data_IF_806792405301
#
_entry.id   IF_806792405301
#
_cell.length_a   1.000
_cell.length_b   1.000
_cell.length_c   1.000
_cell.angle_alpha   90.00
_cell.angle_beta   90.00
_cell.angle_gamma   90.00
#
_symmetry.space_group_name_H-M   'P 1'
#
loop_
_entity.id
_entity.type
_entity.pdbx_description
1 polymer ?
#
# COMPACT_ATOMS: atom_id res chain seq x y z
N UNK A 1 21.97 -5.98 -25.82
CA UNK A 1 22.08 -5.90 -24.79
C UNK A 1 20.46 -5.39 -24.51
N UNK A 2 19.60 -4.71 -25.09
CA UNK A 2 18.24 -4.43 -24.15
C UNK A 2 17.27 -5.42 -24.64
N UNK A 3 17.53 -6.37 -25.64
CA UNK A 3 16.37 -7.48 -25.68
C UNK A 3 17.25 -8.86 -24.87
N UNK A 4 17.57 -8.41 -23.60
CA UNK A 4 17.71 -9.99 -22.44
C UNK A 4 16.80 -9.48 -21.42
N UNK A 5 16.86 -8.41 -20.81
CA UNK A 5 15.91 -7.83 -19.96
C UNK A 5 14.36 -7.65 -20.27
N UNK A 6 14.17 -7.41 -21.32
CA UNK A 6 12.24 -7.95 -21.77
C UNK A 6 11.80 -8.57 -21.40
N UNK A 7 12.53 -10.02 -21.92
CA UNK A 7 12.21 -11.15 -21.98
C UNK A 7 12.47 -11.97 -20.49
N UNK A 8 13.16 -11.27 -19.72
CA UNK A 8 12.87 -11.73 -18.40
C UNK A 8 11.75 -11.55 -17.77
N UNK A 9 11.01 -9.96 -18.11
CA UNK A 9 9.92 -9.82 -17.44
C UNK A 9 8.76 -10.06 -17.92
N UNK A 10 9.02 -10.52 -19.26
CA UNK A 10 7.62 -10.94 -19.77
C UNK A 10 7.10 -12.36 -19.48
N UNK A 11 8.29 -13.37 -19.04
CA UNK A 11 8.14 -14.90 -18.87
C UNK A 11 7.68 -14.76 -17.18
N UNK A 12 7.76 -13.74 -16.40
CA UNK A 12 7.41 -13.92 -14.56
C UNK A 12 6.16 -13.39 -14.46
N UNK A 13 5.44 -13.30 -15.32
CA UNK A 13 3.79 -12.56 -15.02
C UNK A 13 2.83 -13.58 -15.48
N UNK A 14 3.06 -14.79 -15.73
CA UNK A 14 1.93 -16.03 -15.76
C UNK A 14 2.49 -17.25 -14.70
N UNK A 15 3.89 -16.87 -13.72
CA UNK A 15 3.88 -18.01 -12.99
C UNK A 15 3.08 -17.50 -11.56
N UNK A 16 2.10 -16.82 -11.27
CA UNK A 16 0.87 -17.14 -10.40
C UNK A 16 1.68 -17.17 -8.94
N UNK A 17 1.16 -15.98 -8.25
CA UNK A 17 0.92 -16.19 -6.53
C UNK A 17 0.05 -17.27 -6.42
N UNK A 18 0.44 -18.13 -5.83
CA UNK A 18 0.08 -19.49 -5.10
C UNK A 18 -1.36 -19.51 -4.90
N UNK A 19 -2.24 -18.17 -4.51
CA UNK A 19 -3.91 -18.44 -4.53
C UNK A 19 -4.69 -18.42 -5.36
N UNK A 20 -4.41 -18.25 -6.61
CA UNK A 20 -5.15 -18.11 -7.81
C UNK A 20 -5.24 -19.62 -7.94
N UNK A 21 -4.43 -20.74 -8.25
CA UNK A 21 -4.31 -22.18 -8.66
C UNK A 21 -5.22 -22.97 -7.94
N UNK A 22 -5.69 -22.33 -6.83
CA UNK A 22 -6.50 -23.37 -5.81
C UNK A 22 -8.20 -23.29 -6.01
N UNK A 23 -8.50 -22.00 -6.65
CA UNK A 23 -10.26 -21.86 -6.74
C UNK A 23 -10.48 -22.37 -8.34
N UNK A 24 -9.51 -22.38 -8.99
CA UNK A 24 -10.04 -22.98 -10.62
C UNK A 24 -10.30 -24.35 -11.02
N UNK A 25 -9.48 -24.97 -10.40
CA UNK A 25 -9.75 -26.56 -10.72
C UNK A 25 -11.48 -26.94 -10.27
N UNK A 26 -11.58 -26.17 -9.20
CA UNK A 26 -12.96 -26.36 -8.64
C UNK A 26 -14.54 -26.04 -9.71
N UNK A 27 -13.66 -25.25 -10.66
CA UNK A 27 -14.95 -24.68 -11.59
C UNK A 27 -15.07 -24.91 -12.83
N UNK A 28 -14.22 -26.19 -13.38
CA UNK A 28 -14.15 -26.88 -14.67
C UNK A 28 -15.06 -28.13 -14.65
N UNK A 29 -15.99 -28.31 -13.54
CA UNK A 29 -16.66 -29.87 -13.46
C UNK A 29 -18.20 -29.28 -13.76
N UNK A 30 -18.85 -27.99 -13.82
CA UNK A 30 -20.31 -28.04 -14.08
C UNK A 30 -20.87 -26.78 -15.54
N UNK A 31 -21.00 -27.81 -16.86
CA UNK A 31 -21.44 -27.28 -17.42
C UNK A 31 -21.80 -26.78 -18.19
N UNK A 32 -21.21 -26.63 -19.25
CA UNK A 32 -21.94 -25.97 -20.77
C UNK A 32 -23.79 -26.16 -20.20
N UNK A 33 -24.38 -24.35 -21.30
CA UNK A 33 -25.32 -24.41 -21.90
C UNK A 33 -25.42 -23.02 -22.27
N UNK A 34 -26.08 -23.15 -23.28
CA UNK A 34 -26.59 -21.35 -23.77
C UNK A 34 -27.92 -21.16 -23.65
N UNK A 35 -28.14 -19.71 -24.23
CA UNK A 35 -29.93 -19.09 -24.30
C UNK A 35 -29.90 -18.36 -23.48
N UNK A 36 -29.45 -17.19 -23.61
CA UNK A 36 -30.71 -16.16 -24.29
C UNK A 36 -31.67 -16.16 -23.31
N UNK A 37 -32.43 -14.64 -22.44
CA UNK A 37 -33.22 -14.13 -22.30
C UNK A 37 -33.53 -12.72 -22.06
N UNK A 38 -33.42 -11.47 -22.31
CA UNK A 38 -34.25 -10.04 -21.93
C UNK A 38 -33.76 -9.71 -21.09
N UNK A 39 -33.34 -8.40 -21.39
CA UNK A 39 -34.22 -7.07 -21.39
C UNK A 39 -34.90 -7.38 -20.12
N UNK A 40 -34.24 -6.11 -19.03
CA UNK A 40 -34.97 -4.99 -18.22
C UNK A 40 -34.00 -4.32 -17.73
N UNK A 41 -33.70 -3.26 -18.36
CA UNK A 41 -34.38 -1.92 -18.03
C UNK A 41 -34.73 -1.28 -17.03
N UNK A 42 -33.76 -0.82 -15.87
CA UNK A 42 -34.40 0.47 -14.95
C UNK A 42 -32.97 1.38 -15.12
N UNK A 43 -33.35 2.44 -15.89
CA UNK A 43 -33.18 4.04 -15.49
C UNK A 43 -33.52 4.64 -14.13
N UNK A 44 -33.13 5.10 -13.39
CA UNK A 44 -33.52 6.34 -12.52
C UNK A 44 -32.96 7.27 -12.19
N UNK A 45 -33.00 8.46 -12.98
CA UNK A 45 -32.41 9.79 -13.05
C UNK A 45 -33.32 10.53 -11.70
N UNK A 46 -32.83 11.54 -11.66
CA UNK A 46 -33.01 12.53 -10.50
C UNK A 46 -33.48 12.32 -8.87
N UNK A 47 -32.94 13.14 -8.09
CA UNK A 47 -32.94 15.06 -8.46
C UNK A 47 -31.97 15.38 -7.21
N UNK A 48 -31.50 16.72 -7.74
CA UNK A 48 -30.25 17.80 -6.64
C UNK A 48 -31.82 18.08 -5.55
N UNK A 49 -31.22 18.20 -3.96
CA UNK A 49 -31.86 19.50 -3.13
C UNK A 49 -30.61 19.85 -2.83
N UNK A 50 -30.59 20.74 -2.43
CA UNK A 50 -29.55 21.96 -1.98
C UNK A 50 -30.63 22.03 -0.70
N UNK A 51 -30.09 21.95 0.59
CA UNK A 51 -30.55 22.51 1.71
C UNK A 51 -29.12 23.02 2.42
N UNK A 52 -28.50 24.52 2.25
CA UNK A 52 -27.49 24.49 4.02
C UNK A 52 -28.71 25.30 5.04
N UNK A 53 -28.38 24.46 6.08
CA UNK A 53 -28.56 25.16 7.07
C UNK A 53 -27.13 25.07 8.24
N UNK A 54 -27.12 25.98 8.71
CA UNK A 54 -25.77 26.17 9.68
C UNK A 54 -26.60 25.10 10.52
N UNK A 55 -25.30 24.72 11.39
CA UNK A 55 -25.18 24.07 13.00
C UNK A 55 -23.53 23.96 13.29
N UNK A 56 -23.20 25.23 13.52
CA UNK A 56 -21.90 25.44 14.08
C UNK A 56 -22.58 25.11 15.67
N UNK A 57 -21.49 25.06 16.53
CA UNK A 57 -22.00 24.78 17.87
C UNK A 57 -22.40 22.66 17.75
N UNK A 58 -21.61 22.13 18.29
CA UNK A 58 -21.84 21.16 19.02
C UNK A 58 -20.55 19.91 19.10
N UNK A 59 -19.19 20.14 19.68
CA UNK A 59 -18.54 19.10 19.70
C UNK A 59 -17.18 19.93 20.58
N UNK A 60 -17.54 20.35 21.75
CA UNK A 60 -16.66 20.67 22.70
C UNK A 60 -17.06 19.43 23.48
N UNK A 61 -16.43 18.22 23.66
CA UNK A 61 -15.91 18.24 25.09
C UNK A 61 -16.09 16.17 24.78
N UNK A 62 -14.46 15.91 24.48
CA UNK A 62 -14.12 14.82 24.02
C UNK A 62 -12.49 14.67 24.26
N UNK A 63 -12.23 15.89 25.12
CA UNK A 63 -10.70 15.58 25.31
C UNK A 63 -9.93 14.77 26.28
N UNK A 64 -10.68 13.51 26.10
CA UNK A 64 -9.74 12.66 26.68
C UNK A 64 -8.51 12.81 26.13
N UNK A 65 -7.03 13.13 26.50
CA UNK A 65 -6.19 13.25 25.62
C UNK A 65 -5.57 11.95 25.39
N UNK A 66 -6.20 11.62 23.30
CA UNK A 66 -6.09 10.48 22.64
C UNK A 66 -4.70 10.31 22.26
N UNK A 67 -3.65 9.49 23.32
CA UNK A 67 -2.49 9.54 22.70
C UNK A 67 -2.19 8.84 21.78
N UNK A 68 -1.96 9.67 20.66
CA UNK A 68 -2.02 9.41 19.52
C UNK A 68 -0.69 8.61 18.68
N UNK A 69 0.00 9.01 19.47
CA UNK A 69 1.47 8.23 19.40
C UNK A 69 1.54 6.95 19.89
N UNK A 70 0.82 6.53 20.98
CA UNK A 70 0.13 5.01 21.67
C UNK A 70 0.15 4.10 20.30
N UNK A 71 -1.33 5.07 19.83
CA UNK A 71 -2.48 4.21 19.07
C UNK A 71 -1.27 3.89 18.22
N UNK A 72 -0.68 4.95 17.42
CA UNK A 72 0.10 4.79 16.13
C UNK A 72 1.27 3.88 16.60
N UNK A 73 1.78 3.42 17.37
CA UNK A 73 3.11 2.67 17.40
C UNK A 73 2.82 1.29 17.81
N UNK A 74 1.22 1.17 18.56
CA UNK A 74 0.94 0.00 18.76
C UNK A 74 0.64 -0.27 17.71
N UNK A 75 0.01 0.19 16.70
CA UNK A 75 -0.61 -0.48 15.40
C UNK A 75 0.53 -1.06 15.10
N UNK A 76 1.04 0.11 14.38
CA UNK A 76 2.67 0.07 13.18
C UNK A 76 3.22 -1.17 13.80
N UNK A 77 3.46 -1.51 14.65
CA UNK A 77 4.51 -2.73 15.55
C UNK A 77 3.82 -3.88 15.57
N UNK A 78 2.35 -4.06 15.62
CA UNK A 78 1.62 -5.39 15.54
C UNK A 78 0.73 -5.55 13.85
N UNK A 79 1.20 -4.44 12.69
CA UNK A 79 0.76 -4.73 11.74
C UNK A 79 1.30 -5.50 11.03
N UNK A 80 1.01 -6.45 10.53
CA UNK A 80 1.15 -7.83 9.79
C UNK A 80 0.78 -7.65 8.29
N UNK A 81 1.05 -7.23 7.56
CA UNK A 81 0.56 -7.42 5.94
C UNK A 81 0.35 -8.65 5.39
N UNK A 82 -0.57 -8.64 4.58
CA UNK A 82 -0.37 -10.07 3.35
C UNK A 82 -0.84 -9.64 1.89
N UNK A 83 0.26 -9.32 1.51
CA UNK A 83 0.30 -8.18 -0.02
C UNK A 83 -0.15 -6.98 0.53
N UNK A 84 -0.23 -5.89 -1.24
CA UNK A 84 -0.16 -4.67 -1.20
C UNK A 84 -1.83 -4.24 -0.55
N UNK A 85 -2.58 -4.66 -0.45
CA UNK A 85 -4.31 -4.94 -0.15
C UNK A 85 -4.45 -4.59 0.98
N UNK A 86 -3.13 -5.07 1.98
CA UNK A 86 -3.24 -5.01 3.24
C UNK A 86 -3.62 -3.08 3.47
N UNK A 87 -2.82 -2.15 2.84
CA UNK A 87 -3.20 -0.75 2.88
C UNK A 87 -4.97 -0.42 3.05
N UNK A 88 -5.49 -1.06 2.08
CA UNK A 88 -6.55 -0.61 1.82
C UNK A 88 -7.22 -1.24 3.24
N UNK A 89 -7.12 -2.18 4.21
CA UNK A 89 -7.72 -2.74 5.36
C UNK A 89 -6.93 -2.02 6.44
N UNK A 90 -6.16 -0.95 6.27
CA UNK A 90 -5.95 -0.20 7.71
C UNK A 90 -7.15 0.93 7.92
N UNK A 91 -7.42 0.61 9.23
CA UNK A 91 -8.52 1.23 9.51
C UNK A 91 -8.64 2.95 9.40
N UNK A 92 -9.52 3.86 8.88
CA UNK A 92 -9.40 5.27 8.65
C UNK A 92 -9.21 5.95 9.98
N UNK A 93 -9.57 5.93 11.38
CA UNK A 93 -9.27 6.33 12.36
C UNK A 93 -7.70 6.28 12.57
N UNK A 94 -6.99 4.96 12.60
CA UNK A 94 -5.33 4.74 12.61
C UNK A 94 -4.91 5.93 11.14
N UNK A 95 -5.28 5.87 10.21
CA UNK A 95 -4.96 6.50 9.53
C UNK A 95 -5.00 8.53 9.47
N UNK A 96 -6.17 8.62 10.33
CA UNK A 96 -5.94 10.42 11.08
C UNK A 96 -5.20 10.32 12.22
N UNK A 97 -4.95 9.39 12.75
CA UNK A 97 -3.64 9.39 13.99
C UNK A 97 -2.35 8.93 13.69
N UNK A 98 -2.02 8.74 12.50
CA UNK A 98 -0.95 9.24 11.80
C UNK A 98 -0.78 10.69 11.19
N UNK A 99 -1.62 11.06 10.28
CA UNK A 99 -1.82 12.71 9.87
C UNK A 99 -1.44 13.79 11.45
N UNK A 100 -2.24 12.91 12.37
CA UNK A 100 -2.12 13.89 13.50
C UNK A 100 -0.86 13.94 13.86
N UNK A 101 -0.35 12.50 14.47
CA UNK A 101 1.15 12.41 14.63
C UNK A 101 2.41 13.10 13.58
N UNK A 102 2.19 13.87 12.54
CA UNK A 102 2.60 13.70 11.53
C UNK A 102 3.39 15.69 12.09
N UNK A 103 1.84 16.28 12.54
CA UNK A 103 2.10 17.43 13.24
C UNK A 103 2.68 17.64 14.23
N UNK A 104 2.50 16.90 15.07
CA UNK A 104 2.89 16.58 16.50
C UNK A 104 4.50 16.40 16.96
N UNK A 105 4.80 15.32 16.02
CA UNK A 105 6.23 14.63 16.50
C UNK A 105 6.56 13.90 15.27
N UNK A 106 7.16 15.12 14.18
CA UNK A 106 7.64 14.06 12.66
C UNK A 106 8.53 13.10 12.61
N UNK A 107 9.16 12.80 14.12
CA UNK A 107 10.30 11.84 13.89
C UNK A 107 9.53 10.76 13.99
N UNK A 108 8.28 10.52 15.00
CA UNK A 108 7.99 9.32 15.72
C UNK A 108 6.65 8.73 13.83
N UNK A 109 6.41 10.14 13.38
CA UNK A 109 5.52 9.62 12.17
C UNK A 109 6.57 9.14 11.29
N UNK A 110 7.16 9.28 10.99
CA UNK A 110 8.57 9.04 9.75
C UNK A 110 8.94 7.54 10.03
N UNK A 111 9.16 7.47 11.55
CA UNK A 111 9.37 5.84 11.68
C UNK A 111 8.23 5.02 11.68
N UNK A 112 7.13 5.46 12.07
CA UNK A 112 6.30 4.57 12.03
C UNK A 112 5.76 4.28 10.49
N UNK A 113 5.68 5.27 9.94
CA UNK A 113 5.01 5.23 8.26
C UNK A 113 5.91 4.33 7.39
N UNK A 114 7.69 4.48 7.68
CA UNK A 114 8.88 3.81 7.23
C UNK A 114 8.47 2.14 7.86
N UNK A 115 7.90 2.20 9.13
CA UNK A 115 7.92 0.41 9.63
C UNK A 115 6.75 -0.34 8.43
N UNK A 116 5.50 1.18 8.82
CA UNK A 116 4.32 0.57 7.81
C UNK A 116 4.84 -0.25 6.28
N UNK A 117 5.61 -0.08 5.34
CA UNK A 117 5.92 0.08 4.22
C UNK A 117 7.43 -0.80 4.51
N UNK A 118 7.83 -0.96 5.19
CA UNK A 118 9.28 -1.96 5.47
C UNK A 118 8.59 -3.09 5.17
N UNK A 119 7.90 -3.29 6.54
CA UNK A 119 6.92 -4.74 6.61
C UNK A 119 6.34 -5.07 5.51
N UNK A 120 5.13 -3.92 4.43
CA UNK A 120 4.63 -4.52 3.65
C UNK A 120 5.45 -5.09 2.47
N UNK A 121 6.52 -4.29 2.18
CA UNK A 121 8.09 -4.60 1.25
C UNK A 121 8.03 -5.48 1.33
N UNK A 122 9.04 -6.18 2.53
CA UNK A 122 9.31 -7.56 3.14
C UNK A 122 8.23 -8.52 3.11
N UNK A 123 6.89 -8.45 3.10
CA UNK A 123 6.38 -9.36 3.02
C UNK A 123 6.01 -9.87 1.32
N UNK A 124 5.98 -8.84 0.51
CA UNK A 124 5.79 -8.66 -0.73
C UNK A 124 7.44 -9.66 -1.41
N UNK A 125 7.93 -9.16 -0.94
CA UNK A 125 9.96 -9.60 -1.23
C UNK A 125 9.72 -11.45 -1.06
N UNK A 126 9.03 -11.66 0.18
CA UNK A 126 8.88 -12.90 0.34
C UNK A 126 8.25 -13.73 -0.41
N UNK A 127 6.94 -13.41 -0.85
CA UNK A 127 6.18 -13.92 -1.12
C UNK A 127 5.96 -14.25 -2.78
N UNK A 128 6.83 -13.50 -3.47
CA UNK A 128 6.79 -13.31 -5.09
C UNK A 128 7.76 -12.65 -5.75
N UNK A 129 9.25 -12.74 -4.68
CA UNK A 129 10.68 -12.46 -5.23
C UNK A 129 10.33 -10.98 -6.32
N UNK A 130 10.22 -10.38 -6.32
CA UNK A 130 9.69 -9.05 -6.83
C UNK A 130 9.16 -7.60 -5.99
N UNK A 131 9.50 -6.43 -6.75
CA UNK A 131 8.11 -5.52 -6.37
C UNK A 131 6.95 -5.44 -6.73
N UNK A 132 5.46 -4.96 -6.13
CA UNK A 132 4.54 -4.25 -6.58
C UNK A 132 5.01 -2.94 -6.36
N UNK A 133 3.43 -3.29 -7.70
CA UNK A 133 2.81 -1.28 -8.07
C UNK A 133 2.24 -1.25 -6.65
N UNK A 134 2.51 0.04 -5.97
CA UNK A 134 1.63 0.64 -5.04
C UNK A 134 0.23 1.42 -5.65
N UNK A 135 1.30 2.13 -6.66
CA UNK A 135 0.36 3.17 -7.57
C UNK A 135 0.69 3.11 -8.93
N UNK A 136 0.27 3.65 -9.71
CA UNK A 136 0.27 3.92 -11.14
C UNK A 136 -0.53 5.58 -11.34
N UNK A 137 0.54 6.37 -11.80
CA UNK A 137 -0.42 8.11 -12.03
C UNK A 137 -0.38 8.21 -13.22
N UNK A 138 -1.69 8.77 -13.21
CA UNK A 138 -1.78 9.16 -15.07
C UNK A 138 -1.38 10.22 -15.37
N UNK A 139 -0.86 10.42 -16.52
CA UNK A 139 0.54 11.22 -17.09
C UNK A 139 -0.15 13.11 -17.39
N UNK A 140 -1.31 13.15 -16.86
CA UNK A 140 -2.47 14.37 -16.76
C UNK A 140 -2.15 15.00 -15.30
N UNK A 141 -1.74 14.06 -14.21
CA UNK A 141 -2.09 13.90 -12.82
C UNK A 141 -3.13 14.14 -12.26
N UNK A 142 -4.13 14.04 -13.28
CA UNK A 142 -5.75 14.69 -12.81
C UNK A 142 -6.17 14.19 -11.90
N UNK A 143 -5.98 12.55 -11.59
CA UNK A 143 -6.55 11.54 -11.03
C UNK A 143 -6.10 11.24 -9.78
N UNK A 144 -5.16 12.40 -9.16
CA UNK A 144 -4.17 11.93 -7.59
C UNK A 144 -4.84 13.34 -6.28
N UNK A 145 -5.43 12.72 -5.87
CA UNK A 145 -5.49 13.55 -4.87
C UNK A 145 -5.13 13.48 -3.64
N UNK A 146 -4.06 14.22 -3.00
CA UNK A 146 -3.20 14.38 -2.06
C UNK A 146 -3.66 14.65 -0.74
N UNK A 147 -4.84 15.61 -0.47
CA UNK A 147 -6.12 15.19 0.43
C UNK A 147 -6.35 14.00 0.95
N UNK A 148 -7.18 13.46 -0.04
CA UNK A 148 -7.43 12.05 0.89
C UNK A 148 -6.43 11.33 1.79
N UNK A 149 -7.00 11.12 2.95
CA UNK A 149 -6.60 9.87 3.43
C UNK A 149 -6.28 8.59 3.25
N UNK A 150 -5.31 8.48 3.37
CA UNK A 150 -4.61 7.50 2.78
C UNK A 150 -2.79 7.02 3.62
N UNK A 151 -2.52 5.59 3.88
CA UNK A 151 -1.33 5.61 3.92
C UNK A 151 -0.37 6.00 2.80
N UNK A 152 -0.72 5.80 2.01
CA UNK A 152 0.00 6.41 0.14
C UNK A 152 0.30 7.66 0.88
N UNK A 153 -0.29 8.43 1.16
CA UNK A 153 -0.49 9.73 0.98
C UNK A 153 0.66 10.40 2.19
N UNK A 154 0.22 9.31 3.52
CA UNK A 154 1.03 9.50 4.68
C UNK A 154 2.74 9.54 4.23
N UNK A 155 3.10 8.25 3.50
CA UNK A 155 4.50 8.44 2.88
C UNK A 155 4.83 9.19 1.86
N UNK A 156 4.13 9.43 1.25
CA UNK A 156 4.26 10.52 0.27
C UNK A 156 4.73 12.09 0.62
N UNK A 157 4.31 12.21 1.75
CA UNK A 157 4.23 13.86 2.70
C UNK A 157 5.64 13.21 3.44
N UNK A 158 5.93 12.15 4.06
CA UNK A 158 7.41 11.84 4.90
C UNK A 158 8.47 12.02 3.96
N UNK A 159 8.25 11.77 2.74
CA UNK A 159 9.33 11.33 1.56
C UNK A 159 9.59 12.38 0.54
N UNK A 160 8.94 13.24 0.55
CA UNK A 160 8.91 14.32 -0.65
C UNK A 160 9.01 13.29 -1.96
N UNK A 161 9.06 12.32 -2.20
CA UNK A 161 9.24 11.49 -3.26
C UNK A 161 7.54 11.97 -4.22
N UNK A 162 6.41 12.10 -3.77
CA UNK A 162 5.45 12.55 -4.61
C UNK A 162 4.93 13.86 -4.61
N UNK A 163 5.31 14.65 -4.88
CA UNK A 163 4.56 16.01 -4.76
C UNK A 163 3.89 15.72 -6.36
N UNK A 164 2.90 16.95 -6.46
CA UNK A 164 2.28 16.80 -7.53
C UNK A 164 3.20 17.52 -8.89
N UNK A 165 3.91 17.84 -9.05
CA UNK A 165 5.28 18.19 -9.69
C UNK A 165 6.33 17.23 -9.83
N UNK A 166 5.76 16.16 -9.43
CA UNK A 166 7.60 15.10 -9.62
C UNK A 166 6.60 14.04 -9.53
N UNK A 167 5.41 13.26 -9.37
CA UNK A 167 4.84 11.92 -9.73
C UNK A 167 5.51 11.65 -10.65
N UNK A 168 6.30 10.08 -10.66
CA UNK A 168 6.46 9.48 -10.96
C UNK A 168 5.77 9.00 -12.01
N UNK A 169 5.64 7.90 -13.20
CA UNK A 169 4.63 7.19 -13.67
C UNK A 169 4.24 5.97 -12.82
N UNK A 170 4.91 5.48 -12.42
CA UNK A 170 5.05 4.22 -11.11
C UNK A 170 5.27 4.41 -10.36
N UNK A 171 4.78 4.22 -9.03
CA UNK A 171 5.59 3.88 -7.55
C UNK A 171 5.31 2.27 -7.64
N UNK A 172 6.50 1.81 -7.09
CA UNK A 172 6.82 0.43 -6.79
C UNK A 172 6.81 0.84 -5.17
N UNK A 173 7.07 -1.10 -4.81
CA UNK A 173 7.79 -1.36 -3.35
C UNK A 173 9.34 -1.01 -3.39
N UNK A 174 9.61 -1.67 -4.19
CA UNK A 174 11.36 -1.00 -4.28
C UNK A 174 11.52 0.58 -3.68
N UNK A 175 10.91 0.95 -3.72
CA UNK A 175 11.05 2.72 -3.27
C UNK A 175 11.39 2.67 -1.99
N UNK A 176 11.26 1.44 -1.27
CA UNK A 176 11.43 1.70 0.29
C UNK A 176 13.32 0.94 0.85
N UNK A 177 13.76 0.41 0.03
CA UNK A 177 15.02 -0.02 -0.09
C UNK A 177 16.08 1.23 0.08
N UNK A 178 14.98 2.60 -1.43
CA UNK A 178 15.93 3.60 -1.62
C UNK A 178 15.52 4.02 -0.31
N UNK A 179 14.62 4.55 -0.10
CA UNK A 179 14.36 4.98 1.10
C UNK A 179 15.05 5.04 2.97
N UNK A 180 15.22 3.88 2.97
CA UNK A 180 16.25 3.42 4.15
C UNK A 180 17.56 3.77 3.85
N UNK A 181 18.58 3.52 2.17
CA UNK A 181 19.67 3.51 1.94
C UNK A 181 19.91 5.40 1.67
N UNK A 182 18.69 5.93 1.46
CA UNK A 182 18.97 7.44 2.25
C UNK A 182 18.87 7.98 3.56
N UNK A 183 18.33 7.08 4.52
CA UNK A 183 17.77 7.58 5.80
C UNK A 183 18.16 6.18 6.94
N UNK A 184 19.27 6.12 6.86
CA UNK A 184 19.84 4.57 7.70
C UNK A 184 19.86 5.06 8.68
N UNK A 185 19.58 6.14 9.81
CA UNK A 185 19.21 6.48 10.87
C UNK A 185 18.16 5.75 11.43
N UNK A 186 17.19 5.52 10.22
CA UNK A 186 16.03 5.30 10.49
C UNK A 186 16.22 3.63 11.22
N UNK A 187 16.85 2.76 10.76
CA UNK A 187 18.02 1.34 10.94
C UNK A 187 18.17 1.46 12.52
N UNK A 188 18.53 1.94 12.82
CA UNK A 188 18.64 2.12 14.60
C UNK A 188 17.12 1.62 15.61
N UNK A 189 15.87 2.16 14.98
CA UNK A 189 14.97 1.56 15.93
C UNK A 189 14.58 0.08 15.14
N UNK A 190 15.02 -0.47 16.48
CA UNK A 190 15.00 -2.26 16.09
C UNK A 190 14.14 -3.12 15.23
N UNK A 191 13.00 -2.68 14.99
CA UNK A 191 11.95 -3.25 14.33
C UNK A 191 11.98 -2.92 13.03
N UNK A 192 12.42 -2.13 12.55
CA UNK A 192 12.95 -1.37 10.91
C UNK A 192 14.65 -2.42 10.60
N UNK A 193 15.06 -2.18 11.60
CA UNK A 193 16.79 -2.73 11.29
C UNK A 193 16.48 -4.69 10.77
N UNK A 194 15.40 -5.17 11.75
CA UNK A 194 15.12 -6.03 11.75
C UNK A 194 14.73 -6.75 10.22
N UNK A 195 13.44 -6.33 9.64
CA UNK A 195 12.80 -6.21 8.31
C UNK A 195 14.08 -6.02 7.28
N UNK A 196 14.54 -4.89 7.28
CA UNK A 196 15.92 -4.87 6.22
C UNK A 196 16.78 -5.73 6.24
N UNK A 197 17.02 -6.09 7.19
CA UNK A 197 18.00 -7.68 7.15
C UNK A 197 17.50 -8.24 6.61
N UNK A 198 15.74 -8.73 7.16
CA UNK A 198 15.16 -9.44 6.43
C UNK A 198 15.50 -9.42 4.61
N UNK A 199 14.71 -8.42 3.98
CA UNK A 199 15.19 -7.67 3.13
C UNK A 199 16.15 -8.07 2.28
N UNK A 200 17.30 -7.88 2.84
CA UNK A 200 18.44 -8.35 2.19
C UNK A 200 18.95 -9.45 2.03
N UNK A 201 18.62 -10.50 2.77
CA UNK A 201 18.35 -11.61 2.75
C UNK A 201 17.87 -12.49 1.91
N UNK A 202 16.38 -11.85 2.04
CA UNK A 202 15.94 -12.28 0.11
C UNK A 202 16.55 -11.52 -0.76
N UNK A 203 16.74 -10.67 -0.81
CA UNK A 203 16.89 -9.54 -2.12
C UNK A 203 18.48 -10.55 -2.92
N UNK A 204 19.00 -10.94 -1.73
CA UNK A 204 20.28 -11.86 -2.17
C UNK A 204 20.30 -12.96 -2.92
N UNK A 205 19.32 -14.03 -1.98
CA UNK A 205 18.93 -15.00 -2.58
C UNK A 205 18.32 -14.89 -4.26
N UNK A 206 17.33 -14.01 -4.12
CA UNK A 206 17.03 -13.57 -5.82
C UNK A 206 18.09 -13.27 -6.81
N UNK A 207 19.27 -12.52 -6.52
CA UNK A 207 20.32 -12.12 -7.08
C UNK A 207 20.76 -13.39 -7.31
N UNK A 208 20.78 -14.26 -6.38
CA UNK A 208 21.95 -15.53 -6.53
C UNK A 208 21.28 -16.86 -7.36
N UNK A 209 19.69 -16.42 -7.72
CA UNK A 209 18.70 -17.31 -8.17
C UNK A 209 18.36 -18.46 -7.32
N UNK A 210 18.40 -18.66 -6.19
CA UNK A 210 18.40 -19.15 -5.35
C UNK A 210 16.65 -19.10 -4.83
N UNK A 211 15.89 -19.54 -5.48
CA UNK A 211 14.59 -19.80 -5.48
C UNK A 211 13.86 -21.16 -4.86
N UNK A 212 13.66 -21.15 -3.96
CA UNK A 212 12.58 -22.10 -3.18
C UNK A 212 13.78 -23.24 -2.81
N UNK A 213 14.89 -22.69 -1.83
CA UNK A 213 15.37 -24.08 -1.10
C UNK A 213 14.55 -24.15 0.54
N UNK A 214 13.72 -25.12 0.15
CA UNK A 214 12.59 -25.30 1.29
C UNK A 214 14.04 -26.43 1.82
#
# INVERSE_FOLDING_TARGET
MLNLVLNHATNHIQTRCGAFKRNIVNLNKILFLPILFLLFNCNQKQEKTENGINSESELKTQSESRNYKNEVSEFALNFSPKGASALDSIPENIIKDFRELRAIDEIAHEKYVTLIFTKLYAEHLQCCHQSYIIKHFPADKSEYDFDKLTMVNEFAFMSNYLDAEKLPEIWTSGIIEKWLTENPELLEFEPIGKYNQFIKTVSEKIKNGDYWDN
#
